data_IF_333930033119
#
_entry.id   IF_333930033119
#
_cell.length_a   1.000
_cell.length_b   1.000
_cell.length_c   1.000
_cell.angle_alpha   90.00
_cell.angle_beta   90.00
_cell.angle_gamma   90.00
#
_symmetry.space_group_name_H-M   'P 1'
#
loop_
_entity.id
_entity.type
_entity.pdbx_description
1 polymer ?
#
# COMPACT_ATOMS: atom_id res chain seq x y z
N UNK A 1 16.16 -1.33 -10.41
CA UNK A 1 15.11 -1.43 -11.66
C UNK A 1 14.15 -0.71 -11.54
N UNK A 2 14.01 0.38 -12.10
CA UNK A 2 12.61 1.30 -12.40
C UNK A 2 11.30 0.25 -12.28
N UNK A 3 10.48 0.73 -11.66
CA UNK A 3 9.02 0.14 -12.20
C UNK A 3 8.30 0.89 -12.43
N UNK A 4 8.18 2.41 -11.98
CA UNK A 4 6.88 3.35 -12.55
C UNK A 4 7.91 4.99 -12.22
N UNK A 5 7.47 5.55 -13.26
CA UNK A 5 8.02 6.93 -13.34
C UNK A 5 8.56 7.67 -12.00
N UNK A 6 7.87 7.75 -10.73
CA UNK A 6 8.71 7.58 -9.42
C UNK A 6 9.06 6.82 -8.69
N UNK A 7 9.32 5.61 -8.54
CA UNK A 7 9.29 4.46 -7.74
C UNK A 7 10.40 2.92 -8.44
N UNK A 8 11.23 2.99 -7.88
CA UNK A 8 12.49 1.55 -8.07
C UNK A 8 11.62 0.33 -6.92
N UNK A 9 12.23 -0.48 -7.83
CA UNK A 9 12.32 -1.73 -6.80
C UNK A 9 12.91 -1.79 -5.28
N UNK A 10 13.94 -0.78 -5.60
CA UNK A 10 14.48 -0.80 -4.34
C UNK A 10 13.47 0.13 -3.31
N UNK A 11 13.11 0.86 -3.75
CA UNK A 11 11.83 1.83 -2.80
C UNK A 11 10.71 0.88 -2.39
N UNK A 12 10.24 -0.21 -2.57
CA UNK A 12 9.75 -1.15 -2.52
C UNK A 12 10.45 -2.30 -1.59
N UNK A 13 11.67 -2.72 -1.79
CA UNK A 13 11.89 -3.37 -0.71
C UNK A 13 12.99 -2.63 0.32
N UNK A 14 12.38 -1.76 0.57
CA UNK A 14 13.26 -1.00 1.39
C UNK A 14 12.66 -1.20 2.98
N UNK A 15 13.49 -1.49 4.23
CA UNK A 15 13.86 -1.64 5.29
C UNK A 15 14.74 -1.61 6.56
N UNK A 16 14.15 -0.29 7.05
CA UNK A 16 15.69 -0.04 8.00
C UNK A 16 15.67 -1.17 8.99
N UNK A 17 14.38 -2.18 9.19
CA UNK A 17 14.70 -3.20 10.33
C UNK A 17 15.19 -4.02 9.81
N UNK A 18 15.34 -4.52 8.16
CA UNK A 18 15.74 -5.15 7.53
C UNK A 18 16.93 -5.35 7.32
N UNK A 19 17.61 -4.36 7.08
CA UNK A 19 19.14 -3.93 7.12
C UNK A 19 19.50 -4.54 8.47
N UNK A 20 18.97 -3.59 9.59
CA UNK A 20 19.67 -3.80 10.84
C UNK A 20 19.49 -5.40 11.03
N UNK A 21 18.95 -5.97 10.42
CA UNK A 21 18.62 -7.32 10.94
C UNK A 21 19.34 -8.45 9.75
N UNK A 22 19.75 -8.39 9.07
CA UNK A 22 20.59 -8.48 7.91
C UNK A 22 19.57 -10.03 7.47
N UNK A 23 18.17 -9.01 7.38
CA UNK A 23 16.80 -10.07 6.26
C UNK A 23 17.07 -9.38 5.09
N UNK A 24 17.28 -10.42 4.32
CA UNK A 24 16.91 -9.95 2.62
C UNK A 24 15.62 -10.02 2.20
N UNK A 25 15.46 -8.78 2.10
CA UNK A 25 13.83 -8.25 1.54
C UNK A 25 13.60 -7.93 0.46
N UNK A 26 13.56 -9.05 -0.45
CA UNK A 26 13.36 -9.61 -1.75
C UNK A 26 11.91 -9.54 -2.48
N UNK A 27 11.52 -8.77 -3.17
CA UNK A 27 10.46 -9.03 -4.02
C UNK A 27 10.25 -10.00 -5.06
N UNK A 28 9.52 -11.39 -5.24
CA UNK A 28 9.54 -12.14 -5.64
C UNK A 28 9.48 -11.85 -7.44
N UNK A 29 10.32 -12.34 -8.41
CA UNK A 29 10.26 -12.32 -9.75
C UNK A 29 8.77 -12.03 -10.16
N UNK A 30 8.12 -13.23 -9.89
CA UNK A 30 6.64 -13.61 -10.47
C UNK A 30 5.45 -12.53 -9.80
N UNK A 31 5.93 -11.77 -8.79
CA UNK A 31 5.07 -10.96 -8.30
C UNK A 31 5.04 -9.47 -8.46
N UNK A 32 6.57 -9.25 -9.09
CA UNK A 32 6.84 -7.80 -9.43
C UNK A 32 6.02 -7.08 -10.60
N UNK A 33 5.31 -7.79 -11.60
CA UNK A 33 4.06 -7.12 -12.03
C UNK A 33 3.29 -6.59 -11.43
N UNK A 34 3.04 -7.18 -9.99
CA UNK A 34 1.71 -7.18 -9.30
C UNK A 34 1.81 -6.11 -8.75
N UNK A 35 3.46 -5.28 -7.85
CA UNK A 35 4.02 -4.30 -7.43
C UNK A 35 3.88 -3.61 -8.34
N UNK A 36 4.21 -3.71 -9.24
CA UNK A 36 4.02 -2.22 -10.40
C UNK A 36 2.23 -1.96 -10.74
N UNK A 37 1.79 -2.65 -11.10
CA UNK A 37 0.72 -2.55 -11.07
C UNK A 37 -0.39 -1.82 -9.68
N UNK A 38 0.36 -2.20 -8.70
CA UNK A 38 -0.17 -1.13 -7.39
C UNK A 38 0.64 0.16 -7.19
N UNK A 39 1.69 0.25 -7.77
CA UNK A 39 2.26 1.81 -8.37
C UNK A 39 1.75 2.97 -9.07
N UNK A 40 1.47 1.87 -10.46
CA UNK A 40 0.32 2.50 -11.19
C UNK A 40 -0.93 3.30 -10.84
N UNK A 41 -1.26 2.32 -10.29
CA UNK A 41 -2.91 2.70 -9.79
C UNK A 41 -3.40 3.20 -8.68
N UNK A 42 -1.87 3.15 -7.49
CA UNK A 42 -2.03 3.89 -6.34
C UNK A 42 -1.38 5.04 -6.49
N UNK A 43 -0.07 4.73 -6.43
CA UNK A 43 0.89 5.79 -5.84
C UNK A 43 2.00 6.72 -6.96
N UNK A 44 1.24 6.39 -8.13
CA UNK A 44 1.61 7.74 -9.12
C UNK A 44 0.78 8.82 -9.16
N UNK A 45 -0.93 8.14 -9.13
CA UNK A 45 -1.40 9.91 -8.71
C UNK A 45 -1.28 10.39 -7.44
N UNK A 46 -0.42 9.93 -6.56
CA UNK A 46 -0.45 10.52 -5.14
C UNK A 46 1.21 11.16 -5.68
N UNK A 47 2.39 10.63 -6.09
CA UNK A 47 3.29 11.26 -6.06
C UNK A 47 3.26 12.57 -6.71
N UNK A 48 2.68 12.30 -7.98
CA UNK A 48 2.24 13.48 -8.96
C UNK A 48 2.17 15.01 -8.00
N UNK A 49 0.81 14.58 -6.97
CA UNK A 49 0.76 15.98 -6.03
C UNK A 49 1.80 16.11 -4.82
N UNK A 50 2.08 15.08 -4.59
CA UNK A 50 3.16 14.40 -3.28
C UNK A 50 4.32 14.37 -3.72
N UNK A 51 5.43 15.32 -4.60
CA UNK A 51 6.58 14.47 -5.01
C UNK A 51 7.51 14.30 -3.86
N UNK A 52 7.48 14.66 -2.54
CA UNK A 52 8.20 14.54 -0.92
C UNK A 52 7.76 13.30 -0.81
N UNK A 53 7.10 12.13 -0.97
CA UNK A 53 6.00 11.15 -0.92
C UNK A 53 6.93 9.83 -0.61
N UNK A 54 7.12 9.84 0.31
CA UNK A 54 8.39 8.86 0.71
C UNK A 54 7.80 7.29 0.71
N UNK A 55 8.02 5.78 0.53
CA UNK A 55 7.53 4.76 0.53
C UNK A 55 8.29 4.21 2.04
N UNK A 56 8.21 4.31 3.41
CA UNK A 56 8.96 3.86 4.36
C UNK A 56 8.52 2.08 4.44
N UNK A 57 7.80 1.65 3.69
CA UNK A 57 7.82 0.08 3.51
C UNK A 57 6.94 -0.37 2.53
N UNK A 58 7.34 -1.03 1.68
CA UNK A 58 6.44 -1.75 0.08
C UNK A 58 6.76 -3.62 0.68
N UNK A 59 6.96 -4.18 -0.02
CA UNK A 59 6.98 -5.37 0.28
C UNK A 59 7.39 -5.81 1.67
N UNK A 60 7.19 -6.96 2.19
CA UNK A 60 7.65 -7.55 3.18
C UNK A 60 7.93 -9.02 3.18
N UNK A 61 9.01 -10.05 2.99
CA UNK A 61 8.75 -11.09 2.57
C UNK A 61 8.66 -11.59 4.15
N UNK A 62 8.23 -12.83 3.98
CA UNK A 62 7.53 -13.72 5.59
C UNK A 62 8.51 -13.35 6.64
N UNK A 63 10.00 -13.78 6.94
CA UNK A 63 10.78 -13.49 8.00
C UNK A 63 11.15 -11.73 8.28
N UNK A 64 10.45 -10.74 7.47
CA UNK A 64 10.46 -9.52 7.82
C UNK A 64 9.32 -9.47 8.68
N UNK A 65 8.22 -9.99 7.89
CA UNK A 65 6.77 -9.74 8.23
C UNK A 65 6.86 -10.30 9.83
N UNK A 66 7.03 -11.67 10.18
CA UNK A 66 6.87 -12.37 11.13
C UNK A 66 8.15 -11.64 12.59
N UNK A 67 9.17 -11.23 12.38
CA UNK A 67 10.29 -10.13 12.81
C UNK A 67 9.50 -8.89 13.43
N UNK A 68 9.01 -8.34 12.77
CA UNK A 68 8.16 -7.20 13.33
C UNK A 68 6.86 -7.52 14.00
N UNK A 69 6.24 -8.50 13.66
CA UNK A 69 5.35 -8.40 14.18
C UNK A 69 3.80 -8.64 13.82
N UNK A 70 3.73 -8.07 12.25
CA UNK A 70 3.05 -8.43 11.38
C UNK A 70 2.04 -9.63 11.26
N UNK A 71 1.04 -8.79 10.74
CA UNK A 71 -0.28 -10.05 10.52
C UNK A 71 0.45 -10.99 9.80
N UNK A 72 -0.07 -12.36 9.55
CA UNK A 72 -0.06 -13.45 8.96
C UNK A 72 -0.99 -13.51 7.05
N UNK A 73 -1.70 -12.71 7.32
CA UNK A 73 -2.46 -12.08 6.70
C UNK A 73 -2.00 -10.62 6.00
N UNK A 74 -1.13 -9.99 5.78
CA UNK A 74 0.03 -8.48 5.91
C UNK A 74 -0.43 -8.42 4.41
N UNK A 75 -1.15 -7.67 3.62
CA UNK A 75 -0.95 -7.49 1.99
C UNK A 75 0.64 -6.79 2.04
N UNK A 76 1.18 -6.74 2.61
CA UNK A 76 3.07 -6.61 2.45
C UNK A 76 3.55 -7.17 1.93
N UNK A 77 2.63 -8.65 2.40
CA UNK A 77 3.55 -9.85 1.43
C UNK A 77 3.23 -10.53 0.02
N UNK A 78 2.97 -9.24 -0.44
CA UNK A 78 1.96 -10.03 -2.20
C UNK A 78 1.39 -11.05 -2.53
N UNK A 79 0.75 -11.76 -1.20
CA UNK A 79 -0.17 -12.33 -1.30
C UNK A 79 -1.05 -12.63 -0.49
N UNK A 80 -2.53 -12.12 -0.46
CA UNK A 80 -3.68 -12.61 0.39
C UNK A 80 -4.27 -13.60 0.40
N UNK A 81 -4.03 -14.09 1.79
CA UNK A 81 -4.87 -15.32 1.53
C UNK A 81 -6.40 -15.25 1.83
N UNK A 82 -7.37 -15.55 1.30
CA UNK A 82 -8.92 -15.70 1.20
C UNK A 82 -9.27 -17.10 1.73
N UNK A 83 -9.59 -17.24 3.18
CA UNK A 83 -9.27 -18.65 3.93
C UNK A 83 -10.20 -19.38 4.03
N UNK A 84 -11.06 -19.40 2.79
CA UNK A 84 -12.20 -19.79 2.40
C UNK A 84 -12.37 -20.87 1.31
N UNK A 85 -11.65 -20.84 0.78
CA UNK A 85 -11.22 -21.53 -0.66
C UNK A 85 -10.28 -22.80 -0.84
N UNK A 86 -10.63 -24.26 -1.49
CA UNK A 86 -9.72 -25.05 -1.57
C UNK A 86 -9.56 -25.40 -3.27
N UNK A 87 -8.60 -25.26 -3.65
CA UNK A 87 -7.20 -24.81 -2.89
C UNK A 87 -7.04 -23.64 -2.54
N UNK A 88 -6.09 -23.08 -1.73
CA UNK A 88 -5.99 -21.76 -1.64
C UNK A 88 -6.15 -21.15 -2.46
N UNK A 89 -6.84 -19.84 -2.64
CA UNK A 89 -6.87 -18.55 -3.33
C UNK A 89 -5.70 -17.81 -3.11
N UNK A 90 -4.51 -17.75 -3.27
CA UNK A 90 -3.93 -16.41 -2.83
C UNK A 90 -4.31 -15.32 -3.98
N UNK A 91 -4.69 -13.89 -3.11
CA UNK A 91 -5.05 -13.10 -4.51
C UNK A 91 -3.50 -12.02 -4.31
N UNK A 92 -3.13 -11.75 -5.49
CA UNK A 92 -1.63 -10.81 -5.60
C UNK A 92 -2.24 -9.71 -4.63
N UNK A 93 -1.55 -8.72 -4.04
CA UNK A 93 -2.10 -7.57 -3.58
C UNK A 93 -0.74 -6.84 -2.96
N UNK A 94 -0.70 -5.64 -3.03
CA UNK A 94 0.60 -4.53 -2.59
C UNK A 94 -0.58 -3.72 -1.66
N UNK A 95 0.90 -3.49 -0.38
CA UNK A 95 0.76 -2.15 0.52
C UNK A 95 1.96 -1.47 0.64
N UNK A 96 1.69 -0.47 1.20
CA UNK A 96 2.78 0.53 1.08
C UNK A 96 2.22 1.29 2.59
N UNK A 97 3.33 1.69 3.37
CA UNK A 97 3.60 2.33 4.28
C UNK A 97 4.09 3.85 3.50
N UNK A 98 3.41 4.73 4.17
CA UNK A 98 3.91 6.53 3.16
C UNK A 98 3.54 6.94 4.19
N UNK A 99 4.68 8.13 4.00
CA UNK A 99 5.39 9.50 5.06
C UNK A 99 5.63 10.39 4.18
N UNK A 100 5.40 11.72 4.46
CA UNK A 100 6.20 13.10 4.63
C UNK A 100 7.18 12.94 4.89
N UNK A 101 8.37 13.46 4.66
CA UNK A 101 9.69 13.68 5.05
C UNK A 101 9.65 13.96 6.57
N UNK A 102 10.47 12.93 7.01
CA UNK A 102 10.33 13.09 8.57
C UNK A 102 10.72 14.20 9.23
N UNK A 103 9.51 14.55 10.27
CA UNK A 103 9.42 15.82 10.43
C UNK A 103 9.08 17.06 10.23
N UNK A 104 8.72 16.86 8.71
CA UNK A 104 7.98 18.02 8.06
C UNK A 104 6.10 17.96 8.57
N UNK A 105 5.47 17.42 9.26
CA UNK A 105 4.36 17.05 9.35
C UNK A 105 3.48 16.69 7.93
N UNK A 106 2.20 16.56 8.24
CA UNK A 106 1.21 16.50 6.65
C UNK A 106 0.98 15.25 6.22
N UNK A 107 1.08 14.27 7.40
CA UNK A 107 0.66 12.71 6.85
C UNK A 107 -0.62 12.70 7.46
N UNK A 108 -1.08 13.60 8.15
CA UNK A 108 -2.61 13.79 8.44
C UNK A 108 -3.35 14.19 6.96
N UNK A 109 -2.93 15.51 6.55
CA UNK A 109 -3.65 16.05 4.85
C UNK A 109 -3.06 15.41 4.08
N UNK A 110 -1.98 14.67 4.07
CA UNK A 110 -1.95 13.66 2.50
C UNK A 110 -3.07 11.96 2.93
N UNK A 111 -3.30 12.16 4.04
CA UNK A 111 -4.40 11.05 4.10
C UNK A 111 -5.63 11.82 3.89
N UNK A 112 -6.37 12.87 4.24
CA UNK A 112 -7.18 13.53 3.95
C UNK A 112 -7.40 13.36 2.53
N UNK A 113 -6.40 14.05 1.96
CA UNK A 113 -6.60 14.01 0.68
C UNK A 113 -6.57 12.93 -0.45
N UNK A 114 -5.95 11.75 -0.01
CA UNK A 114 -6.37 10.76 -0.27
C UNK A 114 -7.74 10.23 -0.63
N UNK A 115 -8.41 10.10 0.80
CA UNK A 115 -9.24 10.28 1.45
C UNK A 115 -10.89 10.60 0.18
N UNK A 116 -10.10 11.69 -0.03
CA UNK A 116 -11.06 12.05 -0.64
C UNK A 116 -11.02 11.95 -2.81
N UNK A 117 -10.20 10.96 -2.56
CA UNK A 117 -9.68 10.74 -4.49
C UNK A 117 -11.12 9.84 -4.38
N UNK A 118 -10.90 9.60 -5.57
CA UNK A 118 -11.72 8.42 -6.08
C UNK A 118 -10.55 7.05 -6.17
N UNK A 119 -9.89 7.10 -5.89
CA UNK A 119 -8.53 6.17 -6.09
C UNK A 119 -9.03 4.42 -5.59
N UNK A 120 -8.50 3.50 -6.00
CA UNK A 120 -9.26 2.27 -5.92
C UNK A 120 -8.35 1.72 -5.11
N UNK A 121 -8.08 2.31 -4.20
CA UNK A 121 -7.42 1.28 -2.80
C UNK A 121 -8.96 0.32 -2.10
N UNK A 122 -7.80 -0.88 -1.26
CA UNK A 122 -8.31 -1.61 -0.22
C UNK A 122 -8.71 -1.23 0.75
N UNK A 123 -7.37 -0.97 1.55
CA UNK A 123 -7.97 -0.35 3.04
C UNK A 123 -6.82 1.03 2.93
N UNK A 124 -6.96 2.31 3.44
CA UNK A 124 -6.41 3.58 4.09
C UNK A 124 -6.62 3.53 5.41
N UNK A 125 -5.20 3.29 5.64
CA UNK A 125 -5.21 3.37 7.26
C UNK A 125 -4.29 4.31 8.17
N UNK A 126 -4.65 4.87 8.79
CA UNK A 126 -4.32 5.97 9.74
C UNK A 126 -3.33 5.11 11.11
N UNK A 127 -2.17 4.84 11.07
CA UNK A 127 -1.35 3.58 11.54
C UNK A 127 -0.71 5.33 12.71
N UNK A 128 -0.98 4.52 13.95
CA UNK A 128 -0.11 5.18 15.09
C UNK A 128 -0.59 6.73 15.05
N UNK A 129 0.44 7.26 15.69
CA UNK A 129 0.41 9.12 15.64
C UNK A 129 -0.05 9.55 16.99
N UNK A 130 -0.99 10.99 16.42
CA UNK A 130 -1.74 11.58 17.46
C UNK A 130 -3.38 11.73 16.78
N UNK A 131 -4.15 12.79 16.94
CA UNK A 131 -5.66 12.73 16.50
C UNK A 131 -5.34 13.73 15.31
N UNK A 132 -4.63 14.27 14.96
CA UNK A 132 -3.83 15.37 13.81
C UNK A 132 -2.92 14.27 13.17
N UNK A 133 -2.22 14.18 13.16
CA UNK A 133 -1.02 13.74 12.53
C UNK A 133 -0.56 12.07 12.53
N UNK A 134 -0.83 11.19 11.67
CA UNK A 134 -0.62 9.55 11.52
C UNK A 134 1.07 9.56 11.94
N UNK A 135 1.43 8.19 12.01
CA UNK A 135 3.18 7.87 12.47
C UNK A 135 3.23 7.52 11.27
N UNK A 136 2.32 6.81 10.06
CA UNK A 136 2.18 6.69 9.19
C UNK A 136 1.21 6.26 8.04
N UNK A 137 0.91 6.20 6.89
CA UNK A 137 -0.35 6.22 6.22
C UNK A 137 0.22 4.60 5.37
N UNK A 138 -0.68 3.69 6.28
CA UNK A 138 -0.97 2.53 5.64
C UNK A 138 -2.25 2.00 4.61
N UNK A 139 -1.24 1.67 3.13
CA UNK A 139 -2.62 1.93 1.88
C UNK A 139 -2.31 0.63 1.15
N UNK A 140 -3.55 0.02 0.94
CA UNK A 140 -3.30 -1.35 -0.03
C UNK A 140 -4.32 -1.47 -0.90
N UNK A 141 -3.62 -2.41 -2.06
CA UNK A 141 -4.61 -2.40 -4.03
C UNK A 141 -4.67 -3.92 -3.60
N UNK A 142 -5.96 -4.57 -4.13
CA UNK A 142 -6.35 -5.80 -4.71
C UNK A 142 -6.68 -5.11 -5.97
N UNK A 143 -5.79 -6.35 -7.16
CA UNK A 143 -6.46 -6.00 -8.47
C UNK A 143 -7.97 -6.81 -8.48
N UNK A 144 -8.43 -6.43 -9.90
CA UNK A 144 -9.92 -6.95 -9.67
C UNK A 144 -10.58 -6.36 -9.49
N UNK A 145 -10.83 -5.12 -9.23
CA UNK A 145 -12.41 -4.34 -8.74
C UNK A 145 -12.26 -5.23 -7.16
N UNK A 146 -11.61 -6.03 -6.64
CA UNK A 146 -11.95 -6.38 -5.23
C UNK A 146 -11.46 -5.51 -4.01
N UNK A 147 -11.29 -4.58 -4.27
CA UNK A 147 -11.09 -3.03 -3.38
C UNK A 147 -12.32 -2.80 -2.10
N UNK A 148 -12.00 -2.96 -1.16
CA UNK A 148 -13.26 -2.66 -0.23
C UNK A 148 -13.09 -1.20 -0.06
N UNK A 149 -12.47 0.01 -0.44
CA UNK A 149 -12.37 0.99 -0.02
C UNK A 149 -12.76 1.22 1.33
N UNK A 150 -12.03 0.81 2.28
CA UNK A 150 -11.61 0.73 3.76
C UNK A 150 -10.90 1.66 4.46
N UNK A 151 -11.71 3.28 4.93
CA UNK A 151 -10.88 4.07 5.88
C UNK A 151 -10.64 3.57 7.05
N UNK A 152 -9.64 3.25 7.85
CA UNK A 152 -9.49 2.51 9.06
C UNK A 152 -8.58 4.38 10.11
N UNK A 153 -8.95 3.46 11.20
CA UNK A 153 -7.54 4.37 12.18
C UNK A 153 -7.12 3.21 13.29
N UNK A 154 -5.91 3.19 13.70
CA UNK A 154 -5.45 2.14 14.75
C UNK A 154 -5.55 3.04 16.20
N UNK A 155 -6.12 2.25 17.17
CA UNK A 155 -6.20 2.63 18.57
C UNK A 155 -5.44 1.67 19.50
N UNK A 156 -4.58 2.23 20.10
CA UNK A 156 -3.98 1.22 21.76
C UNK A 156 -5.29 1.39 22.70
N UNK A 157 -5.45 0.05 22.86
CA UNK A 157 -6.32 -0.39 23.88
C UNK A 157 -5.56 -1.17 24.99
N UNK A 158 -6.08 -1.71 25.97
CA UNK A 158 -5.29 -2.57 26.97
C UNK A 158 -6.41 -4.09 27.30
N UNK A 159 -6.08 -4.82 27.09
CA UNK A 159 -6.76 -6.07 26.82
C UNK A 159 -7.05 -6.51 28.42
N UNK A 160 -7.86 -7.61 28.59
CA UNK A 160 -8.15 -8.07 30.17
C UNK A 160 -6.95 -8.48 30.93
N UNK A 161 -5.72 -8.81 30.21
CA UNK A 161 -4.66 -9.25 31.20
C UNK A 161 -3.48 -7.66 31.19
N UNK A 162 -3.84 -6.44 31.02
CA UNK A 162 -3.15 -5.76 30.83
C UNK A 162 -1.88 -4.82 29.63
N UNK A 163 -2.24 -5.95 28.62
CA UNK A 163 -1.32 -6.09 27.58
C UNK A 163 -1.89 -5.11 26.90
N UNK A 164 -0.94 -4.14 26.41
CA UNK A 164 -1.45 -3.28 24.76
C UNK A 164 -1.66 -4.17 23.76
N UNK A 165 -3.19 -3.89 23.03
CA UNK A 165 -3.53 -4.49 21.37
C UNK A 165 -3.69 -3.44 20.55
N UNK A 166 -3.68 -3.57 19.43
CA UNK A 166 -4.07 -2.42 18.45
C UNK A 166 -5.34 -2.96 17.84
N UNK A 167 -6.65 -1.64 17.57
CA UNK A 167 -7.76 -2.22 17.38
C UNK A 167 -7.60 -0.94 16.26
N UNK A 168 -8.34 -1.65 15.14
CA UNK A 168 -8.66 -0.25 14.18
C UNK A 168 -9.79 -0.78 14.03
N UNK A 169 -10.40 1.23 13.65
CA UNK A 169 -11.84 1.43 13.98
C UNK A 169 -11.90 2.44 12.60
N UNK A 170 -13.12 1.93 11.88
CA UNK A 170 -14.06 2.81 10.87
C UNK A 170 -13.82 3.71 10.87
N UNK A 171 -12.96 4.80 9.66
CA UNK A 171 -12.97 6.43 9.92
C UNK A 171 -14.35 5.77 8.23
N UNK A 172 -15.86 7.17 8.41
CA UNK A 172 -16.36 7.38 7.18
C UNK A 172 -15.60 8.41 6.16
N UNK A 173 -15.45 7.50 5.30
CA UNK A 173 -14.96 8.70 3.53
C UNK A 173 -16.43 9.45 3.69
N UNK A 174 -15.38 10.91 3.26
CA UNK A 174 -16.74 11.49 2.81
C UNK A 174 -16.95 11.32 1.16
N UNK A 175 -17.91 11.08 1.19
CA UNK A 175 -18.73 11.37 -0.47
C UNK A 175 -17.48 12.14 -1.44
N UNK A 176 -17.16 11.27 -2.35
CA UNK A 176 -16.67 11.99 -3.23
C UNK A 176 -17.40 12.76 -3.99
N UNK A 177 -16.72 13.94 -4.39
CA UNK A 177 -16.50 15.50 -5.09
C UNK A 177 -16.05 14.62 -6.55
N UNK A 178 -17.38 14.03 -7.47
CA UNK A 178 -17.81 13.64 -8.84
C UNK A 178 -16.77 14.59 -9.80
N UNK A 179 -16.69 16.04 -9.77
CA UNK A 179 -16.25 16.67 -10.30
C UNK A 179 -14.78 16.88 -10.58
N UNK A 180 -13.82 16.75 -10.13
CA UNK A 180 -12.25 16.19 -10.45
C UNK A 180 -11.79 14.98 -9.99
N UNK A 181 -11.32 14.30 -11.36
CA UNK A 181 -10.96 12.66 -11.01
C UNK A 181 -11.63 11.64 -11.83
N UNK A 182 -12.74 11.54 -12.76
CA UNK A 182 -12.90 11.08 -13.76
C UNK A 182 -12.66 10.92 -15.31
N UNK A 183 -11.55 11.53 -15.57
CA UNK A 183 -11.24 11.59 -16.90
C UNK A 183 -10.09 11.03 -17.11
N UNK A 184 -9.99 10.05 -16.52
CA UNK A 184 -8.31 9.26 -17.26
C UNK A 184 -8.05 7.98 -16.61
N UNK A 185 -9.34 6.95 -15.85
CA UNK A 185 -9.00 5.55 -15.86
C UNK A 185 -10.51 4.82 -16.39
N UNK A 186 -10.71 5.08 -17.37
CA UNK A 186 -11.40 4.10 -18.35
C UNK A 186 -10.52 2.99 -18.97
N UNK A 187 -10.70 2.07 -18.85
CA UNK A 187 -10.06 0.52 -19.25
C UNK A 187 -8.69 0.20 -18.54
N UNK A 188 -9.07 -0.59 -17.40
CA UNK A 188 -8.65 -1.25 -16.92
C UNK A 188 -7.98 -2.34 -17.78
N UNK A 189 -6.49 -2.68 -18.18
CA UNK A 189 -6.57 -3.96 -19.01
C UNK A 189 -6.64 -4.84 -18.35
N UNK A 190 -7.19 -6.01 -18.62
CA UNK A 190 -7.60 -7.85 -18.03
C UNK A 190 -6.07 -8.03 -17.62
N UNK A 191 -5.65 -7.97 -16.17
CA UNK A 191 -4.21 -8.76 -16.06
C UNK A 191 -4.37 -9.96 -16.65
N UNK A 192 -3.49 -10.67 -18.20
CA UNK A 192 -3.63 -12.08 -18.50
C UNK A 192 -2.16 -12.15 -18.00
N UNK A 193 -1.89 -13.46 -17.32
CA UNK A 193 -0.60 -14.16 -16.95
C UNK A 193 0.21 -14.45 -17.72
N UNK A 194 1.63 -13.75 -18.17
CA UNK A 194 1.98 -14.08 -19.17
C UNK A 194 2.36 -13.18 -20.73
N UNK A 195 1.88 -12.07 -20.45
CA UNK A 195 1.93 -10.91 -21.77
C UNK A 195 3.04 -10.26 -20.86
N UNK A 196 4.11 -10.39 -21.93
CA UNK A 196 4.92 -9.04 -21.61
C UNK A 196 4.46 -7.96 -22.61
N UNK A 197 4.45 -6.39 -21.46
CA UNK A 197 4.23 -5.35 -21.86
C UNK A 197 5.34 -4.88 -22.32
N UNK A 198 5.87 -4.55 -23.58
CA UNK A 198 7.01 -4.46 -24.35
C UNK A 198 7.04 -2.85 -23.39
N UNK A 199 8.12 -2.43 -22.92
CA UNK A 199 8.67 -1.19 -22.54
C UNK A 199 8.85 -0.86 -24.09
N UNK A 200 7.69 0.54 -24.17
CA UNK A 200 8.01 1.59 -25.51
C UNK A 200 9.35 2.20 -25.57
N UNK A 201 10.42 2.03 -26.09
CA UNK A 201 11.37 2.57 -26.57
C UNK A 201 11.54 3.31 -27.62
N UNK A 202 10.85 4.65 -28.05
CA UNK A 202 12.14 5.31 -28.07
C UNK A 202 11.44 6.55 -28.85
N UNK A 203 11.88 7.88 -28.80
CA UNK A 203 12.38 8.62 -29.82
C UNK A 203 10.98 9.64 -30.12
N UNK A 204 10.96 10.67 -30.06
CA UNK A 204 11.79 12.37 -30.87
C UNK A 204 11.77 12.95 -29.83
#
# INVERSE_FOLDING_TARGET
MQLSPHFTRADLERSDFAHRNGIVNSIPDDQIETWRAGLIMILEPIAERFPDLWISSGFRCEDLNRKIGGSRNSQHQGLFWMGWHRPPKYIPCTAFDLELPRGSGGNGKLWEQIARTNLPFDQLIWEFGDNHEPAWIHISHVPNNMNRREALRTKRIRDNLGKTKVQYQSIALAPTNSKRLADTISDTPDFVPGQTYAGGSSRA
#
